data_IF_293253042704
#
_entry.id   IF_293253042704
#
_cell.length_a   1.000
_cell.length_b   1.000
_cell.length_c   1.000
_cell.angle_alpha   90.00
_cell.angle_beta   90.00
_cell.angle_gamma   90.00
#
_symmetry.space_group_name_H-M   'P 1'
#
loop_
_entity.id
_entity.type
_entity.pdbx_description
1 polymer ?
#
# COMPACT_ATOMS: atom_id res chain seq x y z
N UNK A 1 -14.95 3.17 -6.88
CA UNK A 1 -14.17 2.00 -6.19
C UNK A 1 -14.56 1.17 -7.47
N UNK A 2 -13.53 1.25 -7.72
CA UNK A 2 -13.40 0.29 -9.39
C UNK A 2 -13.01 -1.37 -9.10
N UNK A 3 -12.85 -1.70 -7.82
CA UNK A 3 -12.63 -3.27 -7.31
C UNK A 3 -14.22 -3.87 -7.78
N UNK A 4 -15.30 -3.22 -7.52
CA UNK A 4 -16.88 -3.56 -7.46
C UNK A 4 -17.19 -3.18 -8.58
N UNK A 5 -17.11 -2.37 -9.02
CA UNK A 5 -17.59 -2.34 -10.54
C UNK A 5 -16.71 -3.37 -11.06
N UNK A 6 -15.89 -3.62 -11.30
CA UNK A 6 -14.78 -4.77 -11.64
C UNK A 6 -15.90 -5.96 -11.73
N UNK A 7 -15.89 -6.39 -10.15
CA UNK A 7 -16.52 -7.49 -9.56
C UNK A 7 -18.19 -7.52 -10.66
N UNK A 8 -18.86 -6.57 -10.56
CA UNK A 8 -19.99 -6.29 -11.03
C UNK A 8 -20.13 -6.93 -12.88
N UNK A 9 -19.19 -6.59 -13.20
CA UNK A 9 -19.24 -6.53 -14.85
C UNK A 9 -18.62 -7.89 -15.36
N UNK A 10 -17.58 -8.29 -14.05
CA UNK A 10 -16.96 -9.96 -14.28
C UNK A 10 -18.22 -10.45 -14.35
N UNK A 11 -18.85 -10.61 -12.86
CA UNK A 11 -20.39 -11.09 -12.71
C UNK A 11 -21.26 -11.34 -14.00
N UNK A 12 -21.60 -10.27 -14.64
CA UNK A 12 -22.51 -9.77 -15.74
C UNK A 12 -22.02 -10.51 -16.91
N UNK A 13 -21.00 -10.67 -17.35
CA UNK A 13 -20.10 -11.02 -17.98
C UNK A 13 -20.40 -12.39 -18.12
N UNK A 14 -20.38 -13.40 -17.33
CA UNK A 14 -20.03 -14.69 -16.49
C UNK A 14 -21.49 -15.02 -16.67
N UNK A 15 -22.72 -14.63 -15.92
CA UNK A 15 -23.99 -14.99 -16.02
C UNK A 15 -24.17 -14.82 -17.44
N UNK A 16 -24.32 -13.98 -18.20
CA UNK A 16 -25.02 -13.89 -19.74
C UNK A 16 -24.24 -14.75 -20.95
N UNK A 17 -23.05 -15.37 -20.46
CA UNK A 17 -21.82 -16.25 -21.19
C UNK A 17 -22.27 -17.18 -20.68
N UNK A 18 -22.76 -17.84 -19.47
CA UNK A 18 -23.70 -19.21 -18.56
C UNK A 18 -22.19 -20.01 -18.59
N UNK A 19 -21.86 -18.91 -17.75
CA UNK A 19 -20.15 -20.09 -17.28
C UNK A 19 -20.34 -19.03 -15.53
N UNK A 20 -21.21 -19.03 -15.00
CA UNK A 20 -21.07 -18.38 -13.76
C UNK A 20 -20.11 -18.86 -12.81
N UNK A 21 -20.13 -20.43 -12.35
CA UNK A 21 -18.99 -20.78 -11.92
C UNK A 21 -17.75 -20.52 -12.25
N UNK A 22 -17.21 -20.05 -12.83
CA UNK A 22 -15.67 -19.36 -12.87
C UNK A 22 -15.69 -17.91 -12.13
N UNK A 23 -16.44 -17.04 -11.78
CA UNK A 23 -16.64 -16.34 -10.55
C UNK A 23 -15.30 -15.72 -10.06
N UNK A 24 -15.04 -17.22 -9.10
CA UNK A 24 -14.67 -17.02 -8.25
C UNK A 24 -12.77 -17.26 -8.25
N UNK A 25 -12.32 -17.86 -9.51
CA UNK A 25 -10.86 -17.90 -10.25
C UNK A 25 -11.07 -16.92 -10.62
N UNK A 26 -11.92 -15.86 -11.56
CA UNK A 26 -11.65 -14.72 -12.45
C UNK A 26 -11.44 -13.49 -11.27
N UNK A 27 -11.85 -13.25 -9.90
CA UNK A 27 -11.51 -12.59 -8.70
C UNK A 27 -10.57 -12.81 -7.90
N UNK A 28 -10.14 -14.02 -8.48
CA UNK A 28 -8.30 -14.50 -7.37
C UNK A 28 -7.57 -14.49 -8.49
N UNK A 29 -7.71 -13.75 -9.63
CA UNK A 29 -7.08 -12.76 -10.86
C UNK A 29 -6.78 -11.28 -10.67
N UNK A 30 -7.66 -10.82 -10.28
CA UNK A 30 -7.80 -9.57 -9.64
C UNK A 30 -6.59 -9.27 -8.50
N UNK A 31 -5.83 -8.00 -8.49
CA UNK A 31 -5.34 -7.37 -7.72
C UNK A 31 -5.48 -5.70 -7.54
N UNK A 32 -5.92 -5.51 -6.60
CA UNK A 32 -5.99 -3.74 -5.88
C UNK A 32 -4.44 -3.19 -5.67
N UNK A 33 -4.52 -2.25 -6.30
CA UNK A 33 -3.18 -1.26 -5.82
C UNK A 33 -4.07 -0.03 -5.94
N UNK A 34 -3.22 1.35 -4.31
CA UNK A 34 -3.51 2.32 -4.51
C UNK A 34 -2.01 3.38 -4.66
N UNK A 35 -2.05 4.08 -6.12
CA UNK A 35 -1.11 4.60 -6.98
C UNK A 35 -1.17 6.18 -5.89
N UNK A 36 -1.51 6.09 -4.82
CA UNK A 36 -1.69 7.73 -4.22
C UNK A 36 -1.22 8.81 -4.78
N UNK A 37 -2.10 9.91 -5.11
CA UNK A 37 -1.33 11.17 -5.49
C UNK A 37 -0.44 12.03 -4.12
N UNK A 38 0.88 12.26 -4.64
CA UNK A 38 1.59 13.67 -3.46
C UNK A 38 1.84 15.25 -3.80
N UNK A 39 1.12 15.49 -2.87
CA UNK A 39 1.15 16.64 -3.41
C UNK A 39 2.00 17.98 -2.01
N UNK A 40 3.75 18.14 -3.04
CA UNK A 40 4.34 19.05 -2.15
C UNK A 40 3.69 20.02 -0.76
N UNK A 41 4.24 20.06 0.57
CA UNK A 41 4.27 20.73 1.21
C UNK A 41 5.29 22.01 1.34
N UNK A 42 5.74 22.86 1.30
CA UNK A 42 6.22 23.85 1.94
C UNK A 42 6.89 23.20 3.16
N UNK A 43 8.27 23.05 3.62
CA UNK A 43 8.09 22.74 4.97
C UNK A 43 7.77 23.74 6.40
N UNK A 44 8.28 25.04 5.90
CA UNK A 44 7.58 26.30 6.61
C UNK A 44 6.16 26.29 6.97
N UNK A 45 5.21 25.20 6.09
CA UNK A 45 3.62 25.38 5.88
C UNK A 45 3.74 24.11 7.01
N UNK A 46 4.40 23.04 7.53
CA UNK A 46 3.40 22.14 7.85
C UNK A 46 3.06 21.95 9.34
N UNK A 47 2.85 23.58 9.78
CA UNK A 47 2.01 23.66 11.14
C UNK A 47 0.12 24.32 10.52
N UNK A 48 0.22 24.58 8.72
CA UNK A 48 -0.87 24.33 8.74
C UNK A 48 -2.06 23.21 7.80
N UNK A 49 -1.29 21.80 8.28
CA UNK A 49 -1.24 20.75 7.70
C UNK A 49 -2.05 20.20 8.70
N UNK A 50 -3.69 20.00 8.43
CA UNK A 50 -4.33 19.45 9.41
C UNK A 50 -4.09 17.98 10.28
N UNK A 51 -4.38 17.85 11.55
CA UNK A 51 -3.62 16.60 12.28
C UNK A 51 -4.35 15.96 11.97
N UNK A 52 -3.33 14.31 11.63
CA UNK A 52 -3.86 12.96 10.84
C UNK A 52 -3.88 13.45 9.73
N UNK A 53 -3.59 13.87 8.96
CA UNK A 53 -3.28 14.15 7.79
C UNK A 53 -2.60 12.84 7.28
N UNK A 54 -3.11 12.20 6.19
CA UNK A 54 -1.96 11.02 5.44
C UNK A 54 -1.19 11.77 4.84
N UNK A 55 0.09 11.84 4.83
CA UNK A 55 1.43 12.26 4.32
C UNK A 55 2.50 11.34 4.56
N UNK A 56 3.42 11.54 3.55
CA UNK A 56 4.65 10.79 3.75
C UNK A 56 5.97 12.26 3.85
N UNK A 57 6.88 11.99 4.64
CA UNK A 57 8.13 12.70 5.05
C UNK A 57 7.62 13.50 6.07
N UNK A 58 8.50 15.22 6.10
CA UNK A 58 8.34 15.86 6.79
C UNK A 58 8.52 15.45 8.62
N UNK A 59 7.64 16.51 9.04
CA UNK A 59 7.16 15.86 10.64
C UNK A 59 6.14 14.84 10.81
N UNK A 60 6.08 14.10 11.28
CA UNK A 60 4.91 13.43 11.77
C UNK A 60 3.76 14.04 13.18
N UNK A 61 2.65 13.64 12.75
CA UNK A 61 1.84 13.95 13.65
C UNK A 61 1.09 12.77 14.80
N UNK A 62 2.28 13.18 15.99
CA UNK A 62 2.29 12.01 17.36
C UNK A 62 1.82 12.06 18.29
N UNK A 63 1.01 11.66 18.96
CA UNK A 63 0.33 11.95 20.56
C UNK A 63 1.64 11.39 21.31
N UNK A 64 1.43 12.26 22.51
CA UNK A 64 2.32 12.18 23.52
C UNK A 64 2.52 10.79 24.10
N UNK A 65 1.37 9.39 24.12
CA UNK A 65 1.79 8.14 23.95
C UNK A 65 2.94 7.47 23.08
N UNK A 66 2.84 8.09 21.57
CA UNK A 66 4.20 7.41 20.93
C UNK A 66 5.67 8.33 20.74
N UNK A 67 6.59 8.10 21.35
CA UNK A 67 7.80 8.83 21.44
C UNK A 67 8.14 8.26 20.13
N UNK A 68 8.79 9.49 19.32
CA UNK A 68 9.15 9.32 17.98
C UNK A 68 11.09 8.45 18.63
N UNK A 69 10.58 7.58 17.26
CA UNK A 69 12.01 6.74 17.51
C UNK A 69 13.29 7.63 17.23
N UNK A 70 14.25 7.10 18.07
CA UNK A 70 15.38 7.73 18.17
C UNK A 70 16.29 6.49 16.99
N UNK A 71 16.65 7.56 15.99
CA UNK A 71 17.32 7.23 14.95
C UNK A 71 16.95 6.35 13.50
N UNK A 72 15.59 6.66 13.85
CA UNK A 72 14.80 6.26 12.61
C UNK A 72 14.19 7.66 11.97
N UNK A 73 14.27 7.81 11.21
CA UNK A 73 13.20 8.57 10.12
C UNK A 73 11.93 8.45 9.36
N UNK A 74 11.17 9.86 9.75
CA UNK A 74 9.48 9.28 9.38
C UNK A 74 9.51 9.56 7.54
N UNK A 75 9.20 8.05 7.40
CA UNK A 75 8.24 7.83 5.92
C UNK A 75 6.89 8.10 5.58
N UNK A 76 5.96 7.90 6.47
CA UNK A 76 4.68 8.07 5.94
C UNK A 76 3.90 8.04 7.60
N UNK A 77 2.57 8.62 7.54
CA UNK A 77 1.27 7.95 8.46
C UNK A 77 0.51 8.13 7.54
N UNK A 78 -0.64 6.97 7.50
CA UNK A 78 -1.95 7.12 6.95
C UNK A 78 -3.46 6.80 7.85
N UNK A 79 -3.78 7.92 7.67
CA UNK A 79 -5.44 7.41 8.61
C UNK A 79 -6.39 6.64 7.45
N UNK A 80 -6.47 5.36 8.59
CA UNK A 80 -7.52 4.60 7.91
C UNK A 80 -8.71 5.07 7.66
N UNK A 81 -8.86 5.90 8.18
CA UNK A 81 -10.36 6.04 7.42
C UNK A 81 -10.39 6.58 6.26
N UNK A 82 -8.92 7.05 5.33
CA UNK A 82 -8.97 7.97 4.19
C UNK A 82 -8.67 6.27 3.16
N UNK A 83 -8.19 5.38 4.26
CA UNK A 83 -7.83 3.92 3.33
C UNK A 83 -8.50 2.94 3.43
N UNK A 84 -9.79 2.69 4.29
CA UNK A 84 -10.96 2.00 4.37
C UNK A 84 -11.69 2.23 3.31
N UNK A 85 -11.96 2.58 2.26
CA UNK A 85 -13.09 2.60 1.06
C UNK A 85 -12.54 1.10 0.74
N UNK A 86 -10.91 1.28 0.25
CA UNK A 86 -10.16 1.05 -0.60
C UNK A 86 -9.53 -0.32 0.06
N UNK A 87 -10.03 -0.67 0.97
CA UNK A 87 -9.42 -2.20 1.92
C UNK A 87 -10.83 -3.27 1.41
N UNK A 88 -10.14 -3.64 0.33
CA UNK A 88 -11.24 -5.07 -0.60
C UNK A 88 -10.97 -5.83 0.53
N UNK A 89 -10.05 -6.21 1.16
CA UNK A 89 -9.72 -7.49 2.46
C UNK A 89 -10.39 -7.16 3.85
N UNK A 90 -10.85 -6.21 4.20
CA UNK A 90 -11.21 -5.78 5.17
C UNK A 90 -10.65 -6.00 6.53
N UNK A 91 -8.83 -5.85 5.98
CA UNK A 91 -7.75 -6.19 6.93
C UNK A 91 -7.79 -4.91 8.37
N UNK A 92 -7.58 -3.33 7.68
CA UNK A 92 -7.31 -2.30 8.41
C UNK A 92 -8.59 -2.29 9.26
N UNK A 93 -8.07 -1.67 10.31
CA UNK A 93 -9.08 -0.69 11.30
C UNK A 93 -10.25 0.00 10.16
N UNK A 94 -11.34 0.35 10.52
CA UNK A 94 -11.88 1.38 10.67
C UNK A 94 -11.37 2.92 10.97
N UNK A 95 -10.96 3.14 11.73
CA UNK A 95 -10.08 4.18 12.04
C UNK A 95 -8.82 4.01 12.77
N UNK A 96 -8.08 5.20 13.08
CA UNK A 96 -6.32 5.29 13.31
C UNK A 96 -6.05 5.83 12.25
N UNK A 97 -4.28 5.68 12.64
CA UNK A 97 -3.30 5.95 12.34
C UNK A 97 -2.05 5.17 12.25
N UNK A 98 -1.64 4.51 11.63
CA UNK A 98 -0.74 4.02 10.98
C UNK A 98 0.86 5.17 10.86
N UNK A 99 1.98 4.65 11.74
CA UNK A 99 3.24 5.47 11.27
C UNK A 99 4.46 4.82 10.79
N UNK A 100 5.24 4.91 10.05
CA UNK A 100 6.22 4.12 9.39
C UNK A 100 7.27 4.78 9.41
N UNK A 101 8.31 4.13 10.41
CA UNK A 101 9.82 4.61 10.48
C UNK A 101 11.02 3.74 10.00
N UNK A 102 12.11 4.43 9.37
CA UNK A 102 12.88 3.42 8.85
C UNK A 102 14.72 4.11 9.09
N UNK A 103 15.50 3.71 9.43
CA UNK A 103 16.62 3.78 9.43
C UNK A 103 17.12 3.76 7.76
N UNK A 104 18.56 4.40 7.64
CA UNK A 104 19.34 4.02 6.56
C UNK A 104 19.70 2.80 5.86
N UNK A 105 20.12 2.25 7.29
CA UNK A 105 20.72 0.63 6.78
C UNK A 105 19.16 -0.15 6.43
N UNK A 106 18.40 0.26 6.96
CA UNK A 106 17.38 -0.72 7.08
C UNK A 106 16.92 -1.79 7.39
N UNK A 107 17.96 -1.63 9.08
CA UNK A 107 17.71 -2.77 9.98
C UNK A 107 16.71 -2.09 10.83
N UNK A 108 16.73 -0.88 11.28
CA UNK A 108 15.84 -0.08 12.37
C UNK A 108 14.85 -0.11 11.68
N UNK A 109 13.61 -0.55 11.79
CA UNK A 109 12.21 -0.90 11.14
C UNK A 109 10.91 -0.68 12.57
N UNK A 110 10.71 0.55 12.39
CA UNK A 110 9.38 1.17 13.24
C UNK A 110 7.62 1.04 12.56
N UNK A 111 7.02 0.55 13.16
CA UNK A 111 5.44 0.93 12.90
C UNK A 111 4.70 0.99 14.11
N UNK A 112 3.65 1.84 14.31
CA UNK A 112 3.21 2.49 15.27
C UNK A 112 1.61 2.33 14.91
N UNK A 113 0.96 2.53 15.66
CA UNK A 113 -0.66 2.90 15.61
C UNK A 113 -1.59 3.45 16.67
N UNK A 114 -1.98 4.39 16.38
CA UNK A 114 -2.68 5.08 17.08
C UNK A 114 -4.54 5.47 16.54
N UNK A 115 -5.44 5.22 17.43
CA UNK A 115 -6.71 5.28 17.38
C UNK A 115 -7.78 6.32 18.42
N UNK A 116 -6.65 7.10 19.06
CA UNK A 116 -7.26 8.06 20.25
C UNK A 116 -7.79 9.53 19.03
N UNK A 117 -7.98 10.27 19.67
CA UNK A 117 -8.33 11.55 19.47
C UNK A 117 -7.26 12.69 18.62
N UNK A 118 -7.66 12.70 17.30
CA UNK A 118 -6.80 13.59 16.74
C UNK A 118 -6.73 14.93 17.24
N UNK A 119 -7.08 15.38 17.77
CA UNK A 119 -6.53 16.88 18.85
C UNK A 119 -5.45 16.48 19.90
N UNK A 120 -5.55 15.32 20.28
CA UNK A 120 -4.12 15.24 21.23
C UNK A 120 -2.86 14.74 20.43
N UNK A 121 -3.09 14.87 19.03
CA UNK A 121 -1.72 14.46 18.01
C UNK A 121 -1.09 16.20 18.14
N UNK A 122 0.37 16.09 17.91
CA UNK A 122 1.03 17.27 17.88
C UNK A 122 1.88 16.87 16.54
N UNK A 123 2.25 18.09 15.93
CA UNK A 123 3.50 17.95 14.61
C UNK A 123 4.59 17.71 16.06
N UNK A 124 5.91 16.79 15.79
CA UNK A 124 6.69 16.48 16.14
C UNK A 124 8.02 16.52 15.70
N UNK A 125 9.08 17.38 16.15
CA UNK A 125 10.02 17.78 15.47
C UNK A 125 11.10 16.05 16.05
N UNK A 126 12.06 15.97 14.42
CA UNK A 126 13.06 15.03 14.78
C UNK A 126 13.95 15.37 16.65
N UNK A 127 14.09 14.30 16.94
CA UNK A 127 14.93 14.47 19.06
C UNK A 127 16.17 14.55 18.44
N UNK A 128 16.42 15.42 19.22
CA UNK A 128 18.14 15.64 19.36
C UNK A 128 18.93 14.31 19.12
N UNK A 129 19.71 13.57 19.05
CA UNK A 129 20.74 12.75 18.83
C UNK A 129 21.82 12.73 19.35
N UNK A 130 22.38 13.00 20.60
CA UNK A 130 23.47 13.02 20.64
C UNK A 130 24.62 11.83 20.70
N UNK A 131 25.78 12.10 20.24
CA UNK A 131 27.00 11.40 19.71
C UNK A 131 26.18 10.70 18.75
N UNK A 132 25.15 10.61 17.57
CA UNK A 132 24.79 10.07 16.53
C UNK A 132 24.99 10.87 15.35
N UNK A 133 25.40 10.43 14.30
CA UNK A 133 24.65 11.16 12.84
C UNK A 133 23.06 11.74 12.76
N UNK A 134 23.50 13.11 12.62
CA UNK A 134 21.93 13.53 11.79
C UNK A 134 21.40 13.19 11.58
N UNK A 135 19.96 13.18 11.39
CA UNK A 135 18.79 12.51 10.57
C UNK A 135 19.23 13.37 9.46
N UNK A 136 18.77 12.91 8.27
CA UNK A 136 18.97 13.14 6.82
C UNK A 136 17.92 14.04 6.57
N UNK A 137 18.55 15.48 6.01
CA UNK A 137 17.16 16.20 5.22
C UNK A 137 16.18 16.05 3.92
N UNK A 138 16.26 15.09 3.67
CA UNK A 138 15.56 14.60 2.47
C UNK A 138 14.54 14.03 3.39
N UNK A 139 14.47 13.29 4.31
CA UNK A 139 13.14 12.59 5.12
C UNK A 139 12.31 13.95 5.56
N UNK A 140 13.03 14.62 5.71
CA UNK A 140 12.71 16.45 7.28
C UNK A 140 11.99 17.15 5.57
N UNK A 141 13.18 17.50 5.17
CA UNK A 141 12.84 18.94 4.08
C UNK A 141 11.73 18.78 2.89
N UNK A 142 11.36 17.62 2.81
CA UNK A 142 10.05 17.59 1.35
C UNK A 142 8.60 16.56 2.28
N UNK A 143 8.29 17.36 3.08
CA UNK A 143 6.75 16.77 3.76
C UNK A 143 5.84 17.10 1.96
N UNK A 144 5.21 15.52 2.09
CA UNK A 144 3.75 15.59 0.94
C UNK A 144 2.72 15.12 1.89
N UNK A 145 1.70 15.63 1.31
CA UNK A 145 0.29 15.50 1.69
C UNK A 145 0.35 14.32 0.81
N UNK A 146 -0.92 13.41 0.89
CA UNK A 146 -1.34 12.33 0.09
C UNK A 146 -2.98 12.35 0.14
N UNK A 147 -3.06 12.07 -0.97
CA UNK A 147 -4.46 11.71 -1.50
C UNK A 147 -4.82 10.38 -2.32
N UNK A 148 -6.11 9.67 -1.94
CA UNK A 148 -6.42 8.35 -2.70
C UNK A 148 -7.50 8.94 -3.52
N UNK A 149 -8.03 9.92 -4.05
CA UNK A 149 -8.65 10.06 -4.73
C UNK A 149 -8.31 9.41 -5.55
N UNK A 150 -9.20 8.70 -6.82
CA UNK A 150 -9.09 8.13 -7.90
C UNK A 150 -7.72 7.17 -8.31
N UNK A 151 -7.07 6.84 -7.35
CA UNK A 151 -5.69 6.49 -6.86
C UNK A 151 -6.15 4.43 -7.29
N UNK A 152 -7.19 4.51 -6.70
CA UNK A 152 -7.36 2.41 -7.15
C UNK A 152 -6.80 2.44 -8.29
N UNK A 153 -6.19 1.39 -8.61
CA UNK A 153 -5.75 0.38 -9.81
C UNK A 153 -5.82 -0.85 -9.38
N UNK A 154 -6.47 -1.46 -11.35
CA UNK A 154 -6.95 -3.42 -10.48
C UNK A 154 -6.27 -3.55 -11.41
N UNK A 155 -5.40 -4.59 -11.32
CA UNK A 155 -4.19 -5.60 -12.11
C UNK A 155 -5.23 -6.89 -12.18
N UNK A 156 -5.58 -7.37 -13.36
CA UNK A 156 -6.00 -8.36 -13.87
C UNK A 156 -5.19 -9.64 -14.81
N UNK A 157 -4.76 -10.44 -13.78
CA UNK A 157 -3.48 -11.05 -14.11
C UNK A 157 -4.21 -12.57 -15.12
N UNK A 158 -4.04 -12.44 -16.50
CA UNK A 158 -4.39 -13.36 -17.10
C UNK A 158 -3.66 -14.59 -16.96
N UNK A 159 -3.70 -15.73 -17.24
CA UNK A 159 -2.92 -16.89 -17.18
C UNK A 159 -3.44 -17.93 -18.38
N UNK A 160 -2.92 -18.96 -18.56
CA UNK A 160 -3.30 -20.39 -19.33
C UNK A 160 -4.37 -21.15 -19.18
N UNK A 161 -4.85 -20.47 -17.78
CA UNK A 161 -6.24 -20.93 -17.15
C UNK A 161 -7.48 -20.51 -17.96
N UNK A 162 -7.23 -19.14 -17.91
CA UNK A 162 -8.45 -18.05 -18.96
C UNK A 162 -8.39 -18.23 -20.06
N UNK A 163 -7.43 -18.81 -21.05
CA UNK A 163 -7.17 -19.65 -22.22
C UNK A 163 -7.81 -20.97 -22.70
N UNK A 164 -7.87 -21.79 -20.96
CA UNK A 164 -8.32 -22.88 -21.24
C UNK A 164 -10.45 -22.48 -20.81
N UNK A 165 -10.34 -22.21 -19.99
CA UNK A 165 -12.12 -22.27 -19.40
C UNK A 165 -12.78 -20.95 -20.50
N UNK A 166 -12.11 -19.96 -20.43
CA UNK A 166 -13.18 -18.80 -20.91
C UNK A 166 -12.54 -18.69 -23.07
N UNK A 167 -11.45 -19.34 -23.14
CA UNK A 167 -10.48 -19.04 -24.32
C UNK A 167 -10.76 -17.21 -25.12
N UNK A 168 -11.81 -17.66 -25.88
CA UNK A 168 -11.89 -15.67 -27.22
C UNK A 168 -12.90 -15.07 -26.00
N UNK A 169 -13.63 -15.63 -25.09
CA UNK A 169 -14.26 -14.96 -24.52
C UNK A 169 -13.25 -14.00 -23.33
N UNK A 170 -12.20 -13.98 -23.11
CA UNK A 170 -11.64 -13.95 -22.32
C UNK A 170 -10.40 -12.09 -22.68
N UNK A 171 -10.88 -11.78 -23.99
CA UNK A 171 -10.64 -10.83 -24.94
C UNK A 171 -11.84 -9.95 -25.08
N UNK A 172 -13.21 -10.51 -24.73
CA UNK A 172 -14.24 -9.70 -24.77
C UNK A 172 -14.41 -9.05 -23.40
N UNK A 173 -13.90 -10.16 -22.17
CA UNK A 173 -14.29 -9.50 -21.00
C UNK A 173 -13.20 -8.35 -20.85
N UNK A 174 -11.76 -8.50 -21.68
CA UNK A 174 -10.78 -7.43 -21.11
C UNK A 174 -10.97 -6.19 -21.98
N UNK A 175 -11.66 -6.16 -23.48
CA UNK A 175 -11.82 -5.26 -23.52
C UNK A 175 -13.66 -4.41 -22.82
N UNK A 176 -14.45 -5.32 -22.62
CA UNK A 176 -14.94 -4.50 -21.58
C UNK A 176 -14.92 -3.67 -20.40
N UNK A 177 -13.97 -4.99 -19.83
CA UNK A 177 -13.16 -3.88 -18.83
C UNK A 177 -12.53 -2.84 -18.77
N UNK A 178 -11.80 -2.19 -20.11
CA UNK A 178 -11.07 -1.07 -20.38
C UNK A 178 -12.16 -0.33 -21.16
N UNK A 179 -12.60 -0.53 -21.27
CA UNK A 179 -13.58 0.27 -21.38
C UNK A 179 -14.92 0.60 -20.45
N UNK A 180 -14.88 0.08 -19.96
CA UNK A 180 -15.56 0.55 -18.43
C UNK A 180 -14.78 0.87 -17.11
N UNK A 181 -13.54 0.79 -17.04
CA UNK A 181 -12.82 1.37 -16.57
C UNK A 181 -11.36 1.97 -16.86
N UNK A 182 -11.14 2.39 -17.62
CA UNK A 182 -10.52 3.43 -18.72
C UNK A 182 -8.78 2.90 -18.06
N UNK A 183 -7.68 3.57 -17.61
CA UNK A 183 -6.71 3.71 -16.99
C UNK A 183 -6.36 2.47 -15.48
N UNK A 184 -7.76 3.12 -14.89
CA UNK A 184 -7.87 1.96 -13.91
C UNK A 184 -7.79 0.48 -13.75
N UNK A 185 -7.71 -0.12 -15.30
CA UNK A 185 -7.25 -1.66 -15.42
C UNK A 185 -6.17 -1.65 -15.79
N UNK A 186 -5.07 -2.54 -15.08
CA UNK A 186 -4.12 -2.92 -16.17
C UNK A 186 -4.09 -4.42 -16.55
N UNK A 187 -3.94 -5.14 -17.33
CA UNK A 187 -4.09 -6.49 -17.71
C UNK A 187 -2.17 -6.94 -18.07
N UNK A 188 -2.07 -8.31 -17.28
CA UNK A 188 -0.83 -8.41 -17.09
C UNK A 188 -0.58 -9.79 -17.48
N UNK A 189 -0.05 -10.70 -18.01
CA UNK A 189 0.26 -12.07 -18.87
C UNK A 189 1.30 -12.86 -17.65
N UNK A 190 0.76 -13.42 -16.91
CA UNK A 190 1.43 -13.53 -15.61
C UNK A 190 2.47 -14.97 -15.97
N UNK A 191 2.09 -15.56 -17.08
CA UNK A 191 3.60 -16.43 -17.52
C UNK A 191 4.97 -16.11 -17.64
N UNK A 192 5.11 -14.44 -17.16
CA UNK A 192 6.53 -14.01 -17.08
C UNK A 192 7.02 -13.82 -15.55
N UNK A 193 6.20 -14.60 -14.38
CA UNK A 193 5.90 -13.84 -13.06
C UNK A 193 5.81 -12.84 -12.41
N UNK A 194 6.68 -12.59 -11.42
CA UNK A 194 7.03 -11.06 -10.90
C UNK A 194 6.97 -9.54 -11.74
N UNK A 195 6.29 -9.08 -12.11
CA UNK A 195 5.77 -7.92 -13.38
C UNK A 195 5.76 -7.13 -12.54
N UNK A 196 6.48 -6.15 -12.31
CA UNK A 196 6.26 -4.70 -11.33
C UNK A 196 5.58 -3.54 -11.73
N UNK A 197 4.07 -3.97 -11.74
CA UNK A 197 2.82 -3.09 -12.31
C UNK A 197 3.45 -1.87 -12.23
N UNK A 198 3.65 -1.76 -10.23
CA UNK A 198 3.72 0.12 -10.17
C UNK A 198 4.57 0.48 -9.76
N UNK A 199 5.33 1.48 -10.35
CA UNK A 199 6.89 1.83 -10.02
C UNK A 199 6.17 2.98 -9.29
N UNK A 200 7.34 2.90 -8.15
CA UNK A 200 7.05 4.16 -7.01
C UNK A 200 6.43 3.35 -5.77
N UNK A 201 5.59 4.67 -4.95
CA UNK A 201 4.82 4.47 -3.37
C UNK A 201 3.46 4.04 -3.59
N UNK A 202 3.41 3.00 -3.00
CA UNK A 202 1.91 2.59 -3.47
C UNK A 202 1.56 1.63 -2.08
N UNK A 203 -0.31 1.15 -1.87
CA UNK A 203 -0.40 0.72 -1.18
C UNK A 203 -1.47 -0.42 -1.69
N UNK A 204 -1.20 -1.48 -0.93
CA UNK A 204 -1.88 -2.90 -1.14
C UNK A 204 -1.00 -3.60 -2.98
N UNK A 205 -1.46 -4.80 -3.02
CA UNK A 205 -1.20 -5.11 -4.00
C UNK A 205 -0.05 -6.26 -3.97
N UNK A 206 0.61 -6.30 -4.98
CA UNK A 206 2.12 -7.33 -4.84
C UNK A 206 3.24 -6.38 -4.71
N UNK A 207 3.96 -7.04 -3.79
CA UNK A 207 5.19 -6.23 -3.46
C UNK A 207 6.40 -6.48 -4.36
N UNK A 208 7.16 -5.10 -4.28
CA UNK A 208 8.17 -5.10 -5.57
C UNK A 208 9.62 -6.20 -5.39
N UNK A 209 9.59 -7.07 -5.65
CA UNK A 209 10.97 -7.72 -5.34
C UNK A 209 11.93 -7.92 -6.39
N UNK A 210 13.16 -8.02 -6.49
CA UNK A 210 14.01 -8.61 -7.79
C UNK A 210 13.84 -9.94 -7.92
N UNK A 211 14.17 -10.23 -9.33
CA UNK A 211 14.52 -11.98 -9.71
C UNK A 211 15.30 -12.76 -8.77
N UNK A 212 14.76 -13.58 -8.28
CA UNK A 212 15.47 -14.52 -7.29
C UNK A 212 15.59 -14.17 -6.03
N UNK A 213 15.14 -13.26 -5.77
CA UNK A 213 15.34 -13.33 -3.87
C UNK A 213 13.59 -13.83 -3.81
N UNK A 214 13.05 -15.21 -4.42
CA UNK A 214 12.01 -15.63 -3.49
C UNK A 214 11.88 -16.49 -2.52
N UNK A 215 12.55 -15.78 -1.08
CA UNK A 215 13.16 -16.02 0.39
C UNK A 215 12.19 -15.68 1.46
N UNK A 216 11.00 -15.05 0.96
CA UNK A 216 9.57 -14.98 1.52
C UNK A 216 8.46 -16.11 1.04
N UNK A 217 8.80 -17.15 1.84
CA UNK A 217 7.79 -18.36 1.53
C UNK A 217 6.47 -18.16 2.07
N UNK A 218 5.98 -17.06 3.11
CA UNK A 218 4.76 -16.87 3.52
C UNK A 218 4.28 -15.53 2.91
N UNK A 219 4.03 -15.47 1.60
CA UNK A 219 3.19 -14.56 0.66
C UNK A 219 1.89 -14.69 1.01
N UNK A 220 1.78 -16.23 0.99
CA UNK A 220 0.27 -16.67 1.45
C UNK A 220 -0.43 -16.26 2.16
N UNK A 221 0.10 -15.83 3.32
CA UNK A 221 -0.24 -15.44 4.62
C UNK A 221 -0.36 -13.60 4.97
N UNK A 222 0.45 -13.01 3.98
CA UNK A 222 0.25 -11.88 4.22
C UNK A 222 0.12 -10.71 2.98
N UNK A 223 -0.24 -9.93 3.62
CA UNK A 223 -0.89 -8.21 2.29
C UNK A 223 0.21 -7.70 2.33
N UNK A 224 0.41 -7.17 1.31
CA UNK A 224 1.55 -5.66 1.29
C UNK A 224 0.38 -4.53 1.49
N UNK A 225 1.14 -3.89 2.81
CA UNK A 225 0.60 -2.86 3.22
C UNK A 225 0.99 -1.74 2.42
N UNK A 226 2.16 -1.56 2.63
CA UNK A 226 2.96 -0.26 1.66
C UNK A 226 4.28 -0.47 1.31
N UNK A 227 4.33 -0.16 0.03
CA UNK A 227 5.61 -0.06 -0.56
C UNK A 227 5.90 1.31 -0.81
N UNK A 228 7.47 1.54 -0.63
CA UNK A 228 7.65 3.08 -1.06
C UNK A 228 9.56 2.58 -1.63
N UNK A 229 10.08 3.32 -2.63
CA UNK A 229 10.85 3.44 -3.25
C UNK A 229 12.30 4.66 -2.15
N UNK A 230 13.44 3.45 -1.59
CA UNK A 230 14.39 3.67 -0.80
C UNK A 230 15.85 3.79 -1.25
N UNK A 231 16.35 4.95 -1.53
CA UNK A 231 17.90 4.73 -2.18
C UNK A 231 17.96 3.66 -4.17
N UNK A 232 18.04 2.61 -3.90
CA UNK A 232 17.94 2.03 -5.23
C UNK A 232 16.49 0.63 -5.18
N UNK A 233 16.19 0.50 -4.10
CA UNK A 233 15.20 -0.39 -4.21
C UNK A 233 14.26 -0.14 -3.12
N UNK A 234 13.34 -0.88 -2.94
CA UNK A 234 12.02 -0.68 -2.33
C UNK A 234 11.93 -1.74 -0.88
N UNK A 235 11.27 -0.87 0.24
CA UNK A 235 10.81 -1.11 1.61
C UNK A 235 9.10 -1.20 0.97
N UNK A 236 9.33 -2.87 1.71
CA UNK A 236 7.99 -3.35 1.62
C UNK A 236 7.46 -3.83 3.17
N UNK A 237 6.44 -3.12 3.35
CA UNK A 237 5.55 -3.48 5.27
C UNK A 237 4.42 -4.47 4.43
N UNK A 238 4.95 -5.08 4.85
CA UNK A 238 3.55 -6.32 5.31
C UNK A 238 2.81 -6.51 6.37
N UNK A 239 1.07 -6.58 6.45
CA UNK A 239 0.22 -7.16 7.15
C UNK A 239 0.13 -8.85 7.40
N UNK A 240 0.04 -9.60 8.42
CA UNK A 240 -0.67 -11.02 8.45
C UNK A 240 -2.23 -10.94 7.90
N UNK A 241 -2.16 -11.31 7.02
CA UNK A 241 -3.66 -11.94 6.84
C UNK A 241 -4.83 -12.14 7.74
N UNK A 242 -5.83 -11.88 7.90
CA UNK A 242 -6.88 -11.79 9.25
C UNK A 242 -6.87 -10.11 9.07
N UNK A 243 -8.09 -9.90 10.07
CA UNK A 243 -7.98 -8.41 10.74
C UNK A 243 -7.15 -7.83 11.57
N UNK A 244 -6.33 -7.23 10.91
CA UNK A 244 -5.22 -6.49 12.20
C UNK A 244 -5.95 -5.88 12.95
N UNK A 245 -5.38 -6.32 14.08
CA UNK A 245 -5.38 -5.85 15.68
C UNK A 245 -4.73 -5.30 16.82
N UNK A 246 -5.43 -3.45 16.37
CA UNK A 246 -3.84 -2.66 16.97
C UNK A 246 -3.75 -3.16 18.71
N UNK A 247 -4.89 -3.44 18.80
CA UNK A 247 -4.57 -3.92 20.75
C UNK A 247 -3.64 -4.94 20.81
N UNK A 248 -3.07 -5.79 19.73
CA UNK A 248 -2.38 -6.97 19.71
C UNK A 248 -0.69 -6.02 19.81
N UNK A 249 0.33 -6.66 19.69
CA UNK A 249 2.01 -6.05 19.38
C UNK A 249 1.69 -6.61 18.17
N UNK A 250 1.74 -4.80 17.69
CA UNK A 250 1.83 -4.66 16.28
C UNK A 250 2.64 -5.46 15.40
N UNK A 251 4.16 -5.23 16.21
CA UNK A 251 5.41 -5.70 15.32
C UNK A 251 5.07 -7.17 15.17
N UNK A 252 4.14 -7.85 15.63
CA UNK A 252 3.81 -9.42 15.41
C UNK A 252 2.95 -9.79 13.94
N UNK A 253 2.19 -8.62 14.03
CA UNK A 253 1.75 -8.63 12.53
C UNK A 253 2.03 -7.85 11.34
N UNK A 254 2.69 -7.14 11.92
CA UNK A 254 3.19 -6.15 10.93
C UNK A 254 5.35 -5.81 10.91
N UNK A 255 5.56 -6.49 9.82
CA UNK A 255 6.67 -6.69 9.45
C UNK A 255 8.00 -6.09 8.08
N UNK A 256 8.28 -5.42 7.50
CA UNK A 256 9.04 -5.08 6.41
C UNK A 256 9.96 -5.64 6.10
N UNK A 257 10.91 -5.18 4.89
CA UNK A 257 11.46 -6.36 4.00
C UNK A 257 12.05 -5.17 2.76
N UNK A 258 13.19 -5.17 2.88
CA UNK A 258 13.95 -4.57 1.87
C UNK A 258 14.16 -5.28 0.70
N UNK A 259 14.04 -4.71 -0.35
CA UNK A 259 14.39 -5.42 -2.29
C UNK A 259 15.06 -4.61 -2.52
N UNK A 260 16.46 -4.87 -2.57
CA UNK A 260 17.55 -3.83 -3.49
C UNK A 260 16.81 -3.97 -5.03
N UNK A 261 17.60 -3.22 -5.92
CA UNK A 261 17.39 -3.00 -6.98
C UNK A 261 18.98 -3.81 -7.40
N UNK A 262 18.79 -4.80 -8.21
CA UNK A 262 20.05 -5.68 -8.59
C UNK A 262 20.59 -4.63 -9.95
#
# INVERSE_FOLDING_TARGET
>A
MYYKKTTEIIDDFLKRNKIPHLSIYLEASLTTYLDFKQTPINPKDEASVPLGTSKMYGLPHLPDSIDFPLGLHFIAQFNCSDLKPYDVDDILPENGIFYFFVDETLEGISCHYYDGPLDELKIQDYPVQEGKLPYEDKFKGQPRAISFEESEVIVLSTNVYWDREIGDLSLVLIDELKQALGDHIITIDDVQGHVNVLSGDYIFGKACFHQNEDHFDDFERHVLFFCFRMGEGHVNFFIRKGKLNPKKKLKKQIFAVYSPKS
#
